data_IF_165975780128
#
_entry.id   IF_165975780128
#
_cell.length_a   1.000
_cell.length_b   1.000
_cell.length_c   1.000
_cell.angle_alpha   90.00
_cell.angle_beta   90.00
_cell.angle_gamma   90.00
#
_symmetry.space_group_name_H-M   'P 1'
#
loop_
_entity.id
_entity.type
_entity.pdbx_description
1 polymer ?
#
# COMPACT_ATOMS: atom_id res chain seq x y z
N UNK A 1 -39.22 46.32 -9.84
CA UNK A 1 -37.48 46.28 -9.98
C UNK A 1 -37.15 44.78 -9.58
N UNK A 2 -36.77 43.63 -9.56
CA UNK A 2 -36.85 42.02 -9.56
C UNK A 2 -34.81 42.53 -9.15
N UNK A 3 -34.42 42.26 -8.25
CA UNK A 3 -32.78 41.86 -8.02
C UNK A 3 -32.34 41.08 -8.29
N UNK A 4 -31.19 40.73 -9.50
CA UNK A 4 -30.50 39.80 -10.05
C UNK A 4 -29.89 39.43 -9.06
N UNK A 5 -30.04 37.93 -8.67
CA UNK A 5 -29.05 37.35 -7.88
C UNK A 5 -28.20 37.33 -8.66
N UNK A 6 -26.96 37.56 -7.82
CA UNK A 6 -25.52 37.03 -8.78
C UNK A 6 -25.30 35.55 -8.79
N UNK A 7 -24.83 35.67 -10.02
CA UNK A 7 -24.45 34.03 -10.32
C UNK A 7 -23.02 33.65 -9.37
N UNK A 8 -22.95 32.32 -8.74
CA UNK A 8 -21.57 32.44 -8.13
C UNK A 8 -20.46 32.38 -9.37
N UNK A 9 -19.88 32.83 -8.79
CA UNK A 9 -18.38 32.73 -9.03
C UNK A 9 -18.18 32.06 -9.81
N UNK A 10 -17.56 31.63 -11.23
CA UNK A 10 -17.14 31.52 -12.24
C UNK A 10 -15.34 30.65 -11.60
N UNK A 11 -14.82 31.42 -10.70
CA UNK A 11 -13.47 31.67 -10.66
C UNK A 11 -12.26 30.65 -9.88
N UNK A 12 -13.56 29.47 -8.74
CA UNK A 12 -12.40 28.24 -8.56
C UNK A 12 -13.09 26.95 -8.69
N UNK A 13 -13.77 26.65 -9.92
CA UNK A 13 -14.04 25.52 -9.69
C UNK A 13 -13.03 24.23 -11.09
N UNK A 14 -12.19 23.74 -10.77
CA UNK A 14 -11.56 22.80 -11.09
C UNK A 14 -11.76 22.84 -12.93
N UNK A 15 -11.26 22.83 -13.74
CA UNK A 15 -11.60 22.68 -15.23
C UNK A 15 -11.70 21.04 -15.31
N UNK A 16 -12.75 21.12 -16.36
CA UNK A 16 -13.47 19.66 -16.24
C UNK A 16 -13.16 19.24 -17.98
N UNK A 17 -12.88 18.38 -18.06
CA UNK A 17 -13.12 17.55 -19.41
C UNK A 17 -13.62 18.11 -20.53
N UNK A 18 -15.40 18.46 -20.40
CA UNK A 18 -15.93 19.12 -20.57
C UNK A 18 -15.45 20.34 -21.35
N UNK A 19 -14.81 21.34 -20.52
CA UNK A 19 -14.82 22.65 -20.71
C UNK A 19 -13.34 22.66 -21.49
N UNK A 20 -12.28 22.06 -21.73
CA UNK A 20 -11.51 21.91 -22.60
C UNK A 20 -12.28 20.94 -23.68
N UNK A 21 -13.03 19.96 -24.05
CA UNK A 21 -14.01 19.80 -25.37
C UNK A 21 -14.61 20.95 -26.15
N UNK A 22 -15.37 21.72 -25.26
CA UNK A 22 -15.77 22.90 -25.55
C UNK A 22 -14.78 23.92 -26.31
N UNK A 23 -13.59 23.98 -25.48
CA UNK A 23 -12.50 25.27 -26.04
C UNK A 23 -12.23 24.52 -27.51
N UNK A 24 -11.82 23.44 -27.45
CA UNK A 24 -10.97 22.55 -28.08
C UNK A 24 -11.90 22.52 -29.86
N UNK A 25 -12.98 22.95 -29.09
CA UNK A 25 -14.27 22.94 -30.24
C UNK A 25 -14.15 20.86 -31.01
N UNK A 26 -14.24 20.17 -29.68
CA UNK A 26 -14.33 18.80 -30.11
C UNK A 26 -15.33 18.04 -29.15
N UNK A 27 -15.17 16.72 -29.98
CA UNK A 27 -16.49 16.00 -28.58
C UNK A 27 -15.36 15.59 -27.24
N UNK A 28 -16.29 15.24 -26.23
CA UNK A 28 -15.17 14.97 -24.68
C UNK A 28 -14.78 13.53 -24.67
N UNK A 29 -15.42 12.55 -25.87
CA UNK A 29 -14.85 11.50 -26.30
C UNK A 29 -13.28 11.48 -27.23
N UNK A 30 -13.01 12.64 -27.79
CA UNK A 30 -11.54 12.74 -28.30
C UNK A 30 -10.80 13.26 -27.59
N UNK A 31 -11.09 14.59 -26.60
CA UNK A 31 -10.22 14.80 -25.78
C UNK A 31 -9.59 13.88 -24.69
N UNK A 32 -10.43 13.02 -24.03
CA UNK A 32 -10.28 11.43 -23.16
C UNK A 32 -9.47 10.75 -23.91
N UNK A 33 -9.54 10.59 -25.59
CA UNK A 33 -8.44 9.71 -26.26
C UNK A 33 -7.49 9.80 -25.94
N UNK A 34 -7.19 11.39 -26.58
CA UNK A 34 -6.06 12.19 -26.45
C UNK A 34 -5.16 12.30 -24.90
N UNK A 35 -6.08 12.74 -23.97
CA UNK A 35 -5.76 12.75 -23.13
C UNK A 35 -5.45 11.66 -21.51
N UNK A 36 -5.60 10.56 -22.12
CA UNK A 36 -6.08 9.42 -21.27
C UNK A 36 -5.99 8.03 -22.07
N UNK A 37 -5.77 8.08 -23.76
CA UNK A 37 -4.82 7.18 -24.35
C UNK A 37 -5.94 5.77 -23.97
N UNK A 38 -6.90 5.70 -23.46
CA UNK A 38 -7.93 4.96 -23.66
C UNK A 38 -9.42 4.84 -24.29
N UNK A 39 -9.77 3.33 -24.36
CA UNK A 39 -10.88 3.04 -24.28
C UNK A 39 -11.81 3.53 -25.86
N UNK A 40 -11.84 4.47 -26.51
CA UNK A 40 -12.48 5.33 -27.61
C UNK A 40 -11.95 4.52 -28.78
N UNK A 41 -13.11 4.53 -29.20
CA UNK A 41 -13.23 4.12 -30.87
C UNK A 41 -12.93 4.94 -31.67
N UNK A 42 -12.98 6.55 -31.44
CA UNK A 42 -12.59 7.98 -31.93
C UNK A 42 -11.13 8.02 -32.82
N UNK A 43 -11.55 7.76 -33.87
CA UNK A 43 -9.85 8.53 -34.40
C UNK A 43 -10.04 9.51 -34.33
N UNK A 44 -8.53 10.31 -34.21
CA UNK A 44 -8.07 11.81 -33.58
C UNK A 44 -6.60 11.86 -34.12
N UNK A 45 -6.80 12.61 -35.47
CA UNK A 45 -5.70 13.18 -36.25
C UNK A 45 -4.51 13.59 -35.61
N UNK A 46 -3.07 13.57 -35.81
CA UNK A 46 -2.06 14.05 -34.92
C UNK A 46 -2.45 15.67 -34.90
N UNK A 47 -2.36 16.55 -35.59
CA UNK A 47 -2.46 17.63 -35.94
C UNK A 47 -3.76 17.82 -34.32
N UNK A 48 -5.14 17.34 -34.43
CA UNK A 48 -6.33 17.60 -33.66
C UNK A 48 -5.48 17.27 -32.25
N UNK A 49 -5.00 16.21 -32.26
CA UNK A 49 -4.82 15.88 -31.11
C UNK A 49 -3.50 16.56 -30.31
N UNK A 50 -2.25 17.24 -30.96
CA UNK A 50 -1.80 18.41 -30.83
C UNK A 50 -2.27 19.36 -29.79
N UNK A 51 -3.67 20.26 -30.69
CA UNK A 51 -4.53 21.24 -30.33
C UNK A 51 -5.10 20.93 -28.95
N UNK A 52 -5.32 19.69 -28.97
CA UNK A 52 -6.18 19.36 -27.35
C UNK A 52 -5.46 19.52 -25.84
N UNK A 53 -4.44 18.66 -26.67
CA UNK A 53 -2.75 19.02 -25.99
C UNK A 53 -2.68 20.63 -25.62
N UNK A 54 -2.26 21.25 -26.00
CA UNK A 54 -2.36 22.76 -26.10
C UNK A 54 -3.11 23.64 -25.89
N UNK A 55 -4.58 23.25 -25.80
CA UNK A 55 -5.90 23.87 -25.40
C UNK A 55 -5.90 23.53 -23.80
N UNK A 56 -5.38 22.20 -23.43
CA UNK A 56 -5.63 21.81 -22.43
C UNK A 56 -4.39 21.84 -21.06
N UNK A 57 -3.10 22.37 -21.67
CA UNK A 57 -2.63 23.41 -21.06
C UNK A 57 -2.33 24.25 -20.78
N UNK A 58 -3.10 25.06 -21.72
CA UNK A 58 -3.40 26.84 -21.51
C UNK A 58 -4.27 26.98 -20.55
N UNK A 59 -5.42 26.00 -20.46
CA UNK A 59 -6.71 26.05 -19.32
C UNK A 59 -6.03 25.28 -17.77
N UNK A 60 -5.09 24.88 -18.31
CA UNK A 60 -4.22 24.43 -16.92
C UNK A 60 -5.16 23.20 -16.30
N UNK A 61 -5.73 22.41 -17.24
CA UNK A 61 -6.72 21.26 -16.90
C UNK A 61 -5.88 19.85 -16.30
N UNK A 62 -6.34 19.23 -15.40
CA UNK A 62 -5.93 18.61 -14.99
C UNK A 62 -6.58 17.32 -14.63
N UNK A 63 -6.09 16.22 -14.94
CA UNK A 63 -6.69 14.86 -14.90
C UNK A 63 -7.03 14.53 -13.63
N UNK A 64 -8.43 14.96 -13.55
CA UNK A 64 -9.10 14.39 -12.31
C UNK A 64 -9.04 12.56 -11.77
N UNK A 65 -8.24 12.39 -10.98
CA UNK A 65 -8.11 11.16 -10.13
C UNK A 65 -9.24 10.43 -9.65
N UNK A 66 -9.72 10.68 -9.30
CA UNK A 66 -11.27 10.18 -9.30
C UNK A 66 -12.13 9.90 -10.33
N UNK A 67 -12.22 10.68 -11.11
CA UNK A 67 -12.91 10.57 -12.55
C UNK A 67 -12.04 9.10 -13.51
N UNK A 68 -10.96 9.43 -13.65
CA UNK A 68 -9.90 8.05 -13.77
C UNK A 68 -10.14 6.61 -12.86
N UNK A 69 -9.99 6.85 -11.65
CA UNK A 69 -10.32 5.89 -11.03
C UNK A 69 -11.55 4.92 -10.97
N UNK A 70 -12.41 5.78 -10.83
CA UNK A 70 -13.74 4.85 -11.73
C UNK A 70 -14.07 4.50 -13.07
N UNK A 71 -13.29 5.18 -13.81
CA UNK A 71 -13.05 4.27 -15.59
C UNK A 71 -12.48 3.00 -15.25
N UNK A 72 -11.15 3.03 -14.79
CA UNK A 72 -10.14 2.06 -14.40
C UNK A 72 -10.35 1.00 -13.41
N UNK A 73 -10.85 1.15 -12.33
CA UNK A 73 -11.07 0.12 -11.35
C UNK A 73 -9.60 0.25 -10.77
N UNK A 74 -9.27 1.45 -10.88
CA UNK A 74 -7.43 1.11 -10.52
C UNK A 74 -7.29 3.17 -9.69
N UNK A 75 -7.10 3.17 -8.56
CA UNK A 75 -6.30 3.87 -7.40
C UNK A 75 -4.95 4.24 -7.75
N UNK A 76 -4.14 3.63 -8.64
CA UNK A 76 -2.86 3.55 -7.40
C UNK A 76 -2.04 4.21 -6.38
N UNK A 77 -2.77 3.51 -5.70
CA UNK A 77 -2.30 3.51 -4.20
C UNK A 77 -2.54 2.15 -3.32
N UNK A 78 -1.66 2.44 -2.84
CA UNK A 78 -1.22 0.69 -2.00
C UNK A 78 -1.20 1.49 -0.67
N UNK A 79 -1.96 0.65 0.29
CA UNK A 79 -2.11 0.92 1.68
C UNK A 79 -1.13 0.27 2.36
N UNK A 80 -0.38 0.87 3.41
CA UNK A 80 0.36 -0.12 4.46
C UNK A 80 -0.08 -0.26 5.53
N UNK A 81 -0.41 -1.28 6.29
CA UNK A 81 -1.08 -1.36 7.93
C UNK A 81 -0.05 -1.78 8.65
N UNK A 82 0.16 -1.13 9.63
CA UNK A 82 1.02 -1.74 11.07
C UNK A 82 -0.10 -2.09 11.68
N UNK A 83 -0.12 -2.87 12.70
CA UNK A 83 -0.62 -2.99 13.94
C UNK A 83 0.27 -1.75 14.82
N UNK A 84 -0.21 -1.77 15.83
CA UNK A 84 -0.09 -1.10 17.30
C UNK A 84 1.24 0.57 16.73
N UNK A 85 0.73 0.57 15.88
CA UNK A 85 0.81 1.99 15.33
C UNK A 85 1.22 3.49 16.15
N UNK A 86 1.36 3.58 17.07
CA UNK A 86 1.14 4.96 18.21
C UNK A 86 1.68 6.29 17.57
N UNK A 87 2.80 6.07 16.49
CA UNK A 87 3.10 7.22 15.86
C UNK A 87 4.66 6.75 15.32
N UNK A 88 4.98 7.36 13.99
CA UNK A 88 6.26 6.97 13.04
C UNK A 88 7.43 7.32 14.22
N UNK A 89 7.35 8.26 14.86
CA UNK A 89 8.25 8.90 15.73
C UNK A 89 9.02 8.27 17.00
N UNK A 90 7.97 7.53 17.42
CA UNK A 90 7.72 6.74 18.94
C UNK A 90 7.87 5.19 18.49
N UNK A 91 8.01 5.01 17.61
CA UNK A 91 8.06 3.68 16.83
C UNK A 91 9.32 3.04 17.02
N UNK A 92 9.85 1.68 16.67
CA UNK A 92 11.33 1.21 16.42
C UNK A 92 11.67 1.45 15.05
N UNK A 93 13.09 1.90 14.72
CA UNK A 93 13.23 2.10 13.79
C UNK A 93 13.66 1.22 12.54
N UNK A 94 13.48 -0.30 13.03
CA UNK A 94 12.75 -0.92 11.93
C UNK A 94 11.39 -0.29 10.88
N UNK A 95 10.39 0.04 11.48
CA UNK A 95 9.45 0.77 11.07
C UNK A 95 9.84 1.72 9.66
N UNK A 96 10.86 2.60 9.90
CA UNK A 96 11.21 3.62 9.28
C UNK A 96 11.94 2.75 7.84
N UNK A 97 12.57 2.11 8.35
CA UNK A 97 13.38 1.47 7.38
C UNK A 97 12.49 0.77 6.44
N UNK A 98 11.63 0.02 6.52
CA UNK A 98 10.75 -1.16 6.43
C UNK A 98 9.54 0.01 5.20
N UNK A 99 9.28 1.33 6.07
CA UNK A 99 8.60 2.28 5.12
C UNK A 99 9.30 2.77 3.99
N UNK A 100 10.75 3.46 4.08
CA UNK A 100 12.11 3.73 3.12
C UNK A 100 11.66 2.13 2.35
N UNK A 101 12.20 1.43 2.37
CA UNK A 101 12.13 0.24 1.27
C UNK A 101 10.66 0.30 0.84
N UNK A 102 10.06 0.31 1.35
CA UNK A 102 8.29 -0.39 0.27
C UNK A 102 8.01 1.40 -0.50
N UNK A 103 8.47 3.08 -0.19
CA UNK A 103 7.99 3.26 -0.24
C UNK A 103 8.87 3.79 -1.90
N UNK A 104 10.44 3.25 -1.84
CA UNK A 104 11.13 3.20 -3.35
C UNK A 104 10.53 2.26 -4.01
N UNK A 105 10.04 1.50 -3.84
CA UNK A 105 9.56 0.73 -5.10
C UNK A 105 8.20 1.02 -5.23
N UNK A 106 7.55 1.36 -4.53
CA UNK A 106 6.10 2.32 -4.77
C UNK A 106 6.18 3.71 -5.59
N UNK A 107 6.54 4.47 -5.03
CA UNK A 107 7.05 5.89 -5.91
C UNK A 107 7.73 6.06 -7.41
N UNK A 108 9.00 4.61 -7.33
CA UNK A 108 9.08 4.75 -8.41
C UNK A 108 8.40 4.10 -9.46
N UNK A 109 7.48 3.14 -9.21
CA UNK A 109 6.58 2.43 -9.95
C UNK A 109 4.95 3.66 -10.05
N UNK A 110 5.19 4.86 -9.81
CA UNK A 110 3.95 5.60 -9.78
C UNK A 110 2.80 5.26 -8.91
N UNK A 111 2.75 4.27 -8.31
CA UNK A 111 1.94 4.43 -6.67
C UNK A 111 1.89 5.59 -5.99
N UNK A 112 0.95 5.57 -5.45
CA UNK A 112 0.95 6.65 -3.83
C UNK A 112 1.08 5.62 -2.96
N UNK A 113 1.67 6.16 -1.44
CA UNK A 113 1.47 5.02 -0.57
C UNK A 113 0.16 5.60 0.53
N UNK A 114 -0.80 4.95 1.00
CA UNK A 114 -1.30 5.21 2.26
C UNK A 114 -1.10 4.15 3.24
N UNK A 115 -0.50 5.31 4.76
CA UNK A 115 -0.17 4.85 5.77
C UNK A 115 -1.47 4.38 6.59
N UNK A 116 -1.91 3.48 7.03
CA UNK A 116 -3.17 3.18 8.05
C UNK A 116 -2.84 2.95 9.38
N UNK A 117 -3.66 3.82 9.99
CA UNK A 117 -3.77 3.68 11.47
C UNK A 117 -4.15 2.53 11.66
N UNK A 118 -3.94 2.19 13.18
CA UNK A 118 -4.87 0.60 13.58
C UNK A 118 -5.87 1.35 13.75
N UNK A 119 -7.15 0.54 12.80
CA UNK A 119 -8.56 0.31 13.14
C UNK A 119 -8.93 -0.43 13.35
N UNK A 120 -10.03 -0.38 14.60
CA UNK A 120 -10.64 -1.58 15.32
C UNK A 120 -10.96 -2.56 14.06
N UNK A 121 -10.63 -3.64 14.55
CA UNK A 121 -10.75 -5.19 13.14
C UNK A 121 -12.41 -5.73 12.28
N UNK A 122 -13.11 -4.10 13.64
CA UNK A 122 -14.44 -4.79 12.28
C UNK A 122 -14.41 -3.45 11.14
N UNK A 123 -13.61 -2.85 11.44
CA UNK A 123 -13.61 -1.48 10.71
C UNK A 123 -12.58 -2.06 9.42
N UNK A 124 -11.64 -2.71 9.83
CA UNK A 124 -10.61 -3.06 8.50
C UNK A 124 -11.25 -3.20 7.36
N UNK A 125 -12.08 -4.39 7.20
CA UNK A 125 -12.29 -4.67 6.04
C UNK A 125 -13.15 -3.45 5.41
N UNK A 126 -14.27 -2.86 6.12
CA UNK A 126 -14.85 -2.05 5.50
C UNK A 126 -13.71 -0.98 4.50
N UNK A 127 -12.47 -0.40 5.32
CA UNK A 127 -11.70 0.58 4.60
C UNK A 127 -10.83 -0.15 3.33
N UNK A 128 -11.18 -1.50 3.36
CA UNK A 128 -9.90 -2.11 2.10
C UNK A 128 -11.10 -2.51 1.32
N UNK A 129 -12.05 -2.34 1.22
CA UNK A 129 -12.93 -2.39 0.50
C UNK A 129 -13.74 -1.15 -0.02
N UNK A 130 -13.51 0.10 0.34
CA UNK A 130 -14.12 1.15 -0.03
C UNK A 130 -13.43 2.17 -1.73
N UNK A 131 -12.95 1.18 -1.78
CA UNK A 131 -12.29 1.16 -3.21
C UNK A 131 -11.09 2.64 -3.51
N UNK A 132 -10.30 3.16 -2.37
CA UNK A 132 -9.68 4.10 -2.43
C UNK A 132 -8.08 2.92 -2.62
N UNK A 133 -7.66 1.58 -1.81
CA UNK A 133 -6.91 1.39 -2.57
C UNK A 133 -6.90 0.15 -3.60
N UNK A 134 -5.59 -0.11 -4.58
CA UNK A 134 -5.59 -1.48 -5.41
C UNK A 134 -4.52 -2.63 -4.28
N UNK A 135 -4.26 -2.49 -3.27
CA UNK A 135 -3.63 -3.39 -2.53
C UNK A 135 -3.45 -2.70 -1.51
N UNK A 136 -3.00 -3.86 -0.27
CA UNK A 136 -2.45 -3.55 0.83
C UNK A 136 -1.07 -4.47 1.58
N UNK A 137 -0.36 -3.93 2.37
CA UNK A 137 0.97 -4.33 2.27
C UNK A 137 0.80 -4.49 4.17
N UNK A 138 0.60 -5.73 4.54
CA UNK A 138 0.29 -5.23 5.87
C UNK A 138 0.93 -5.91 6.78
N UNK A 139 1.84 -5.29 7.64
CA UNK A 139 2.87 -5.58 8.53
C UNK A 139 2.55 -6.41 10.34
N UNK A 140 3.58 -7.11 10.76
CA UNK A 140 3.02 -7.50 11.47
C UNK A 140 1.59 -8.47 11.57
N UNK A 141 1.29 -9.38 10.85
CA UNK A 141 -0.24 -9.92 11.29
C UNK A 141 -0.40 -11.14 12.20
N UNK A 142 -1.35 -10.94 13.12
CA UNK A 142 -0.97 -12.07 14.20
C UNK A 142 -1.70 -13.06 13.18
N UNK A 143 -1.45 -14.20 14.24
CA UNK A 143 -1.33 -15.60 13.80
C UNK A 143 -3.36 -16.44 14.19
N UNK A 144 -3.82 -14.94 15.32
CA UNK A 144 -5.29 -15.23 15.20
C UNK A 144 -6.45 -15.23 14.27
N UNK A 145 -7.42 -16.62 14.53
CA UNK A 145 -8.42 -17.10 13.09
C UNK A 145 -9.09 -15.57 12.53
N UNK A 146 -9.21 -14.88 13.29
CA UNK A 146 -10.16 -13.61 13.07
C UNK A 146 -9.09 -12.81 12.20
N UNK A 147 -7.90 -12.49 12.50
CA UNK A 147 -7.14 -12.11 11.16
C UNK A 147 -7.12 -12.84 9.83
N UNK A 148 -7.02 -13.94 10.13
CA UNK A 148 -6.53 -15.24 8.93
C UNK A 148 -8.26 -15.22 8.30
N UNK A 149 -9.46 -15.34 8.74
CA UNK A 149 -10.93 -14.45 8.37
C UNK A 149 -10.97 -13.50 7.46
N UNK A 150 -10.05 -12.18 8.49
CA UNK A 150 -10.27 -10.56 7.71
C UNK A 150 -9.23 -10.95 6.19
N UNK A 151 -8.06 -11.66 5.76
CA UNK A 151 -7.36 -11.57 4.66
C UNK A 151 -8.28 -12.70 4.16
N UNK A 152 -9.03 -13.39 4.27
CA UNK A 152 -9.52 -14.85 3.20
C UNK A 152 -10.82 -13.51 2.54
N UNK A 153 -12.04 -12.79 3.64
CA UNK A 153 -12.69 -11.69 3.03
C UNK A 153 -12.44 -10.32 2.80
N UNK A 154 -10.89 -10.15 2.55
CA UNK A 154 -10.05 -8.88 1.84
C UNK A 154 -10.75 -8.66 0.23
N UNK A 155 -11.48 -7.77 -0.48
CA UNK A 155 -11.95 -7.66 -1.47
C UNK A 155 -10.68 -7.27 -2.61
N UNK A 156 -9.20 -6.88 -2.50
CA UNK A 156 -8.12 -6.26 -2.52
C UNK A 156 -7.02 -7.27 -2.29
N UNK A 157 -6.35 -7.46 -2.88
CA UNK A 157 -4.94 -8.08 -2.89
C UNK A 157 -4.00 -7.46 -1.25
N UNK A 158 -3.54 -8.81 -0.60
CA UNK A 158 -3.00 -8.63 0.27
C UNK A 158 -1.26 -9.09 0.41
N UNK A 159 -0.34 -8.46 0.92
CA UNK A 159 1.13 -9.14 1.26
C UNK A 159 1.09 -8.43 2.48
N UNK A 160 0.97 -9.91 3.17
CA UNK A 160 1.49 -9.90 4.64
C UNK A 160 3.24 -9.44 4.75
N UNK A 161 3.68 -8.85 5.44
CA UNK A 161 5.09 -8.69 5.99
C UNK A 161 5.28 -8.53 7.29
N UNK A 162 6.44 -10.05 7.23
CA UNK A 162 6.59 -9.90 9.00
C UNK A 162 5.69 -11.04 9.64
N UNK A 163 4.89 -11.87 8.29
CA UNK A 163 4.25 -12.50 9.25
C UNK A 163 4.19 -13.79 9.24
N UNK A 164 3.18 -14.69 10.43
CA UNK A 164 3.80 -16.22 10.35
C UNK A 164 2.45 -16.50 9.26
N UNK A 165 3.20 -17.59 8.66
CA UNK A 165 2.47 -18.14 7.47
C UNK A 165 1.57 -19.27 8.08
N UNK A 166 0.09 -19.13 7.73
CA UNK A 166 -0.81 -19.92 7.89
C UNK A 166 -0.42 -21.41 7.28
N UNK A 167 -0.84 -22.41 8.45
CA UNK A 167 -0.68 -23.61 7.70
C UNK A 167 -1.85 -24.34 6.63
N UNK A 168 -2.81 -23.36 6.36
CA UNK A 168 -3.77 -23.53 5.49
C UNK A 168 -3.33 -22.70 4.47
N UNK A 169 -3.41 -22.76 3.06
CA UNK A 169 -3.75 -21.87 1.81
C UNK A 169 -4.54 -21.15 2.20
N UNK A 170 -3.78 -19.43 2.26
CA UNK A 170 -4.68 -18.28 2.22
C UNK A 170 -4.10 -17.38 0.93
N UNK A 171 -5.19 -16.52 0.51
CA UNK A 171 -5.10 -15.63 -0.85
C UNK A 171 -4.32 -14.73 -0.49
N UNK A 172 -2.76 -14.98 0.08
CA UNK A 172 -2.39 -13.93 0.68
C UNK A 172 -0.60 -14.58 0.16
N UNK A 173 0.06 -13.12 -0.04
CA UNK A 173 1.28 -13.71 -0.35
C UNK A 173 2.21 -13.03 0.87
N UNK A 174 3.21 -14.05 1.51
CA UNK A 174 4.13 -13.88 2.33
C UNK A 174 5.43 -13.09 2.68
N UNK A 175 5.65 -12.54 2.67
CA UNK A 175 7.52 -12.00 2.37
C UNK A 175 8.33 -12.22 4.21
N UNK A 176 8.52 -12.64 4.31
CA UNK A 176 9.29 -12.84 6.26
C UNK A 176 11.27 -13.14 5.71
N UNK A 177 11.94 -12.49 6.90
CA UNK A 177 13.08 -12.81 7.02
C UNK A 177 13.13 -14.29 7.53
N UNK A 178 14.20 -14.42 6.76
CA UNK A 178 14.67 -16.75 8.07
C UNK A 178 15.19 -16.19 9.62
N UNK A 179 13.99 -15.67 10.26
CA UNK A 179 14.46 -15.77 11.55
C UNK A 179 15.21 -16.90 12.06
N UNK A 180 14.59 -18.02 11.81
CA UNK A 180 15.02 -19.24 12.16
C UNK A 180 16.78 -19.48 11.79
N UNK A 181 17.42 -19.23 10.93
CA UNK A 181 18.65 -19.06 10.16
C UNK A 181 19.21 -17.99 11.18
N UNK A 182 18.69 -16.60 10.74
CA UNK A 182 19.25 -16.05 11.58
C UNK A 182 19.94 -16.18 12.78
N UNK A 183 18.95 -16.53 13.65
CA UNK A 183 19.40 -17.35 15.25
C UNK A 183 20.33 -18.82 15.05
N UNK A 184 20.36 -19.29 13.87
CA UNK A 184 21.23 -20.60 14.06
C UNK A 184 22.96 -20.03 13.93
N UNK A 185 22.93 -18.92 13.21
CA UNK A 185 23.81 -18.03 12.43
C UNK A 185 24.75 -17.50 14.20
N UNK A 186 23.77 -16.82 14.47
CA UNK A 186 23.90 -15.41 15.74
C UNK A 186 24.66 -17.13 17.25
N UNK A 187 23.99 -17.96 17.25
CA UNK A 187 24.52 -18.80 17.90
C UNK A 187 25.37 -19.40 17.87
N UNK A 188 25.64 -19.85 16.49
CA UNK A 188 27.36 -20.49 15.83
C UNK A 188 28.28 -20.14 16.06
N UNK A 189 28.39 -18.66 15.58
CA UNK A 189 29.52 -17.56 15.66
C UNK A 189 29.52 -17.04 17.31
N UNK A 190 28.69 -17.42 18.15
CA UNK A 190 29.08 -17.14 19.53
C UNK A 190 29.84 -18.34 19.96
N UNK A 191 29.25 -19.48 19.94
CA UNK A 191 29.85 -20.63 20.03
C UNK A 191 31.09 -21.16 19.52
N UNK A 192 31.45 -20.51 18.54
CA UNK A 192 32.94 -20.34 17.50
C UNK A 192 33.77 -19.38 18.52
N UNK A 193 33.44 -18.50 18.90
CA UNK A 193 34.25 -17.60 19.69
C UNK A 193 34.02 -18.28 21.33
N UNK A 194 33.81 -19.93 21.45
CA UNK A 194 34.18 -20.16 22.52
C UNK A 194 33.07 -19.75 23.71
N UNK A 195 31.93 -19.13 23.76
CA UNK A 195 31.12 -19.18 24.24
C UNK A 195 30.31 -20.85 24.76
N UNK A 196 29.57 -20.80 26.09
CA UNK A 196 28.85 -22.01 26.03
C UNK A 196 28.12 -21.66 27.05
N UNK A 197 27.47 -20.69 27.36
CA UNK A 197 26.58 -20.03 28.06
C UNK A 197 25.99 -18.85 27.42
N UNK A 198 24.75 -18.82 26.46
CA UNK A 198 24.03 -17.81 25.70
C UNK A 198 22.56 -18.13 26.22
N UNK A 199 21.99 -16.92 26.01
CA UNK A 199 20.89 -16.46 26.92
C UNK A 199 20.27 -15.75 25.59
N UNK A 200 19.02 -16.07 25.52
CA UNK A 200 17.60 -15.36 24.58
C UNK A 200 17.24 -14.44 25.48
N UNK A 201 17.03 -13.02 24.99
CA UNK A 201 16.41 -12.15 25.65
C UNK A 201 15.25 -11.60 24.43
N UNK A 202 14.20 -11.76 25.30
CA UNK A 202 13.35 -10.92 24.13
C UNK A 202 11.62 -10.20 25.22
N UNK A 203 11.29 -9.12 24.61
CA UNK A 203 10.35 -8.69 25.46
C UNK A 203 9.22 -9.43 25.60
N UNK A 204 8.37 -9.54 26.83
CA UNK A 204 7.31 -10.23 26.73
C UNK A 204 6.15 -9.59 26.01
N UNK A 205 6.02 -9.05 25.69
CA UNK A 205 4.86 -8.21 25.00
C UNK A 205 4.89 -8.43 23.61
N UNK A 206 6.02 -9.26 22.96
CA UNK A 206 6.24 -9.92 22.01
C UNK A 206 6.89 -11.38 22.42
N UNK A 207 6.30 -11.93 22.66
CA UNK A 207 6.60 -13.57 22.89
C UNK A 207 5.54 -14.33 22.32
N UNK A 208 4.13 -13.28 22.06
CA UNK A 208 3.44 -14.46 20.58
C UNK A 208 3.67 -13.89 19.24
N UNK A 209 4.39 -13.20 18.99
CA UNK A 209 4.81 -12.10 17.50
C UNK A 209 5.43 -13.80 16.81
N UNK A 210 4.81 -14.04 15.69
CA UNK A 210 5.47 -14.82 14.55
C UNK A 210 7.16 -14.83 14.42
N UNK A 211 7.59 -13.78 14.14
CA UNK A 211 9.17 -13.83 14.26
C UNK A 211 9.66 -13.62 15.45
N UNK A 212 9.12 -13.61 16.73
CA UNK A 212 9.93 -14.00 18.29
C UNK A 212 9.65 -15.40 17.96
N UNK A 213 8.80 -16.18 18.03
CA UNK A 213 8.55 -17.38 18.21
C UNK A 213 9.30 -17.87 17.26
N UNK A 214 9.93 -17.68 15.83
CA UNK A 214 10.43 -18.07 14.98
C UNK A 214 12.25 -18.12 15.36
N UNK A 215 12.53 -17.13 16.36
CA UNK A 215 13.72 -16.75 16.74
C UNK A 215 14.23 -17.45 17.61
N UNK A 216 13.08 -17.52 18.70
CA UNK A 216 13.25 -18.45 19.72
C UNK A 216 13.28 -20.04 19.57
N UNK A 217 12.49 -20.67 18.69
CA UNK A 217 12.79 -21.72 18.17
C UNK A 217 14.27 -21.82 17.13
N UNK A 218 14.27 -21.47 16.20
CA UNK A 218 15.65 -21.20 16.04
C UNK A 218 17.05 -21.45 17.02
N UNK A 219 16.88 -20.73 18.08
CA UNK A 219 18.16 -20.90 19.32
C UNK A 219 17.87 -21.65 19.90
N UNK A 220 16.62 -22.26 20.15
CA UNK A 220 16.40 -23.65 21.24
C UNK A 220 16.66 -25.32 20.00
N UNK A 221 16.95 -24.78 18.81
CA UNK A 221 17.38 -25.80 18.03
C UNK A 221 19.16 -25.89 17.42
N UNK A 222 19.45 -24.57 17.78
CA UNK A 222 20.61 -24.07 17.26
C UNK A 222 21.53 -24.52 19.27
N UNK A 223 20.83 -24.32 20.18
CA UNK A 223 21.81 -25.20 21.05
C UNK A 223 21.77 -25.96 21.63
N UNK A 224 20.45 -26.71 21.27
CA UNK A 224 20.33 -28.39 21.28
C UNK A 224 21.39 -28.83 20.67
N UNK A 225 21.18 -28.76 19.21
CA UNK A 225 22.12 -29.63 18.61
C UNK A 225 23.72 -29.31 18.57
N UNK A 226 24.22 -28.14 19.52
CA UNK A 226 25.78 -28.61 20.17
C UNK A 226 26.01 -28.74 21.54
N UNK A 227 24.85 -29.47 22.63
CA UNK A 227 24.60 -29.95 23.63
C UNK A 227 24.26 -29.88 24.18
N UNK A 228 24.04 -28.55 24.04
CA UNK A 228 23.18 -27.44 25.41
C UNK A 228 22.32 -28.05 25.60
#
# INVERSE_FOLDING_TARGET
MQSEKPRPDKLNRPVTLRDVALEASVSTAAVSRVLHGGGSSVRVSEARAQHIREVAERMNYRVNAVARNLRTSKTHTIGVLFENLRGLSDGPLYITYLLDGVSSVIFGKGYRLSVLAEVDHQDIIGSLGDGQLDGVIWCKLARDEETLNLIRRAPIPIVALNAAMPETSLDATFVNCDNEGGMELAVSHLWELGHRKIAFLYEVEETNTPDCISRRDGYIRAIHFRGG
#
